data_IF_410713947762
#
_entry.id   IF_410713947762
#
_cell.length_a   1.000
_cell.length_b   1.000
_cell.length_c   1.000
_cell.angle_alpha   90.00
_cell.angle_beta   90.00
_cell.angle_gamma   90.00
#
_symmetry.space_group_name_H-M   'P 1'
#
loop_
_entity.id
_entity.type
_entity.pdbx_description
1 polymer ?
#
# COMPACT_ATOMS: atom_id res chain seq x y z
N UNK A 1 3.68 19.47 5.15
CA UNK A 1 4.99 19.21 4.78
C UNK A 1 5.64 19.40 3.64
N UNK A 2 7.56 19.81 3.49
CA UNK A 2 8.03 19.45 2.27
C UNK A 2 8.74 18.37 2.54
N UNK A 3 9.03 17.33 1.52
CA UNK A 3 10.05 16.66 1.69
C UNK A 3 11.42 16.36 0.33
N UNK A 4 12.60 16.21 0.57
CA UNK A 4 13.37 16.08 -0.36
C UNK A 4 13.46 14.79 -1.25
N UNK A 5 13.21 15.29 -2.59
CA UNK A 5 13.65 13.92 -3.28
C UNK A 5 14.83 13.54 -3.39
N UNK A 6 15.22 12.26 -3.19
CA UNK A 6 16.84 11.88 -3.65
C UNK A 6 16.63 11.27 -4.88
N UNK A 7 18.00 10.70 -5.58
CA UNK A 7 18.25 10.15 -6.53
C UNK A 7 19.06 8.98 -6.13
N UNK A 8 18.82 7.44 -6.49
CA UNK A 8 19.99 6.02 -6.05
C UNK A 8 20.88 6.25 -7.23
N UNK A 9 21.77 5.16 -6.95
CA UNK A 9 22.99 5.12 -8.02
C UNK A 9 22.30 5.17 -9.59
N UNK A 10 21.10 4.23 -9.81
CA UNK A 10 20.50 3.76 -10.98
C UNK A 10 19.61 4.85 -11.19
N UNK A 11 19.64 6.15 -10.97
CA UNK A 11 19.10 7.50 -11.27
C UNK A 11 17.61 7.12 -11.41
N UNK A 12 17.20 6.13 -9.91
CA UNK A 12 15.51 6.59 -9.95
C UNK A 12 15.56 7.47 -8.85
N UNK A 13 14.18 8.21 -9.02
CA UNK A 13 14.11 8.97 -7.16
C UNK A 13 12.77 8.42 -6.16
N UNK A 14 13.58 8.82 -5.29
CA UNK A 14 12.73 8.41 -4.19
C UNK A 14 12.82 9.49 -2.78
N UNK A 15 11.77 9.15 -2.17
CA UNK A 15 11.59 10.43 -0.75
C UNK A 15 11.43 9.00 0.16
N UNK A 16 12.03 9.76 1.90
CA UNK A 16 12.06 9.33 2.72
C UNK A 16 10.61 9.70 3.02
N UNK A 17 9.76 8.73 4.03
CA UNK A 17 8.69 8.81 4.23
C UNK A 17 8.89 9.50 5.90
N UNK A 18 9.21 10.71 6.58
CA UNK A 18 9.19 10.84 7.47
C UNK A 18 8.34 10.33 9.06
N UNK A 19 9.40 9.92 9.49
CA UNK A 19 8.73 9.30 11.26
C UNK A 19 7.24 10.06 11.60
N UNK A 20 7.14 10.84 11.34
CA UNK A 20 5.94 11.65 11.56
C UNK A 20 4.98 11.18 11.11
N UNK A 21 4.74 10.61 9.91
CA UNK A 21 3.61 10.54 9.03
C UNK A 21 3.61 9.11 9.20
N UNK A 22 5.07 8.35 9.29
CA UNK A 22 4.64 6.77 9.55
C UNK A 22 3.61 6.56 10.79
N UNK A 23 3.75 7.70 11.83
CA UNK A 23 3.18 7.19 13.21
C UNK A 23 1.94 7.57 12.86
N UNK A 24 1.74 8.75 12.61
CA UNK A 24 0.50 9.24 12.35
C UNK A 24 -0.66 8.15 11.01
N UNK A 25 -0.01 7.89 10.79
CA UNK A 25 -0.52 6.94 9.55
C UNK A 25 -0.59 5.31 9.81
N UNK A 26 0.18 5.31 10.75
CA UNK A 26 0.36 3.79 11.42
C UNK A 26 1.05 3.03 10.04
N UNK A 27 2.08 3.32 9.48
CA UNK A 27 2.68 2.73 8.38
C UNK A 27 3.89 2.29 9.00
N UNK A 28 4.30 0.55 8.56
CA UNK A 28 5.66 0.21 9.04
C UNK A 28 6.17 -0.54 7.70
N UNK A 29 7.44 -0.65 7.75
CA UNK A 29 8.05 -1.22 6.43
C UNK A 29 7.50 -2.66 6.34
N UNK A 30 7.29 -2.85 5.12
CA UNK A 30 6.95 -3.84 4.70
C UNK A 30 5.51 -3.79 3.91
N UNK A 31 4.48 -2.76 4.51
CA UNK A 31 2.87 -2.19 4.61
C UNK A 31 2.92 -2.12 2.77
N UNK A 32 1.63 -2.63 2.34
CA UNK A 32 1.93 -2.23 1.19
C UNK A 32 0.99 -0.95 0.72
N UNK A 33 1.23 -0.17 -0.10
CA UNK A 33 0.66 0.87 -0.43
C UNK A 33 0.46 0.96 -2.30
N UNK A 34 -0.34 1.52 -2.52
CA UNK A 34 -0.65 2.12 -3.84
C UNK A 34 -0.70 3.56 -4.45
N UNK A 35 -0.43 3.48 -5.15
CA UNK A 35 -0.39 5.01 -5.80
C UNK A 35 -1.11 5.73 -7.19
N UNK A 36 -2.57 6.47 -6.68
CA UNK A 36 -3.48 7.14 -7.22
C UNK A 36 -3.10 8.18 -7.85
N UNK A 37 -3.52 8.22 -9.17
CA UNK A 37 -3.57 9.29 -9.97
C UNK A 37 -4.59 10.70 -9.69
N UNK A 38 -5.01 11.54 -9.00
CA UNK A 38 -5.82 12.35 -9.01
C UNK A 38 -6.31 12.87 -10.60
N UNK A 39 -5.87 12.82 -11.42
CA UNK A 39 -6.34 13.30 -12.94
C UNK A 39 -5.37 14.91 -12.82
N UNK A 40 -4.86 15.76 -11.86
CA UNK A 40 -5.11 17.08 -11.40
C UNK A 40 -3.32 17.08 -11.30
N UNK A 41 -2.15 16.31 -11.70
CA UNK A 41 -0.93 16.43 -11.39
C UNK A 41 -0.65 16.02 -10.40
N UNK A 42 -1.53 15.91 -9.31
CA UNK A 42 -1.41 14.82 -7.90
C UNK A 42 -1.48 13.57 -7.95
N UNK A 43 -0.63 12.57 -6.88
CA UNK A 43 -1.08 11.84 -6.36
C UNK A 43 -1.11 11.26 -5.01
N UNK A 44 -2.08 10.21 -4.42
CA UNK A 44 -2.47 9.92 -3.75
C UNK A 44 -1.62 8.51 -3.61
N UNK A 45 -0.88 8.84 -2.09
CA UNK A 45 -0.37 7.41 -1.95
C UNK A 45 -0.85 6.89 -0.52
N UNK A 46 -1.99 5.77 -0.65
CA UNK A 46 -2.63 4.87 0.13
C UNK A 46 -1.94 3.67 0.76
N UNK A 47 -2.39 3.51 2.16
CA UNK A 47 -2.11 2.02 2.42
C UNK A 47 -3.33 0.97 2.03
N UNK A 48 -2.72 -0.01 1.52
CA UNK A 48 -3.70 -1.39 1.53
C UNK A 48 -4.19 -1.95 2.76
N UNK A 49 -5.23 -2.62 2.86
CA UNK A 49 -5.96 -3.31 3.78
C UNK A 49 -5.10 -4.39 3.92
N UNK A 50 -5.15 -5.81 4.35
CA UNK A 50 -4.65 -7.10 4.54
C UNK A 50 -5.41 -7.34 3.80
N UNK A 51 -6.84 -7.48 3.23
CA UNK A 51 -7.68 -8.26 2.64
C UNK A 51 -7.22 -7.46 1.02
N UNK A 52 -7.10 -6.04 0.68
CA UNK A 52 -6.29 -5.73 -0.61
C UNK A 52 -5.14 -6.26 -1.37
N UNK A 53 -4.66 -6.01 -0.11
CA UNK A 53 -2.91 -6.87 -0.13
C UNK A 53 -3.03 -8.61 -0.50
N UNK A 54 -4.15 -9.23 0.05
CA UNK A 54 -4.13 -10.56 -0.15
C UNK A 54 -4.66 -10.77 -1.52
N UNK A 55 -5.55 -10.16 -2.27
CA UNK A 55 -6.56 -9.73 -3.55
C UNK A 55 -5.44 -10.07 -4.56
N UNK A 56 -4.52 -8.91 -3.88
CA UNK A 56 -3.36 -8.65 -5.41
C UNK A 56 -2.26 -10.43 -5.25
N UNK A 57 -2.06 -10.54 -4.42
CA UNK A 57 -1.33 -12.00 -4.50
C UNK A 57 -2.15 -13.40 -5.11
N UNK A 58 -3.51 -13.01 -4.51
CA UNK A 58 -4.33 -14.21 -5.28
C UNK A 58 -4.38 -14.67 -6.18
N UNK A 59 -4.22 -13.34 -7.08
CA UNK A 59 -4.59 -13.17 -8.30
C UNK A 59 -2.93 -13.96 -9.11
N UNK A 60 -1.44 -14.08 -8.40
CA UNK A 60 -0.30 -14.58 -8.81
C UNK A 60 -0.53 -15.74 -8.32
N UNK A 61 -0.58 -16.13 -7.16
CA UNK A 61 -0.63 -17.49 -6.20
C UNK A 61 -1.94 -18.29 -6.17
N UNK A 62 -1.96 -19.34 -6.64
CA UNK A 62 -3.45 -20.12 -6.24
C UNK A 62 -3.34 -20.53 -4.93
N UNK A 63 -2.51 -20.54 -4.36
CA UNK A 63 -2.31 -20.92 -2.45
C UNK A 63 -2.97 -19.64 -1.83
N UNK A 64 -3.07 -18.56 -1.90
CA UNK A 64 -3.09 -16.97 -1.38
C UNK A 64 -4.38 -16.86 -1.53
N UNK A 65 -5.03 -17.52 -2.86
CA UNK A 65 -6.67 -17.36 -3.64
C UNK A 65 -7.52 -18.03 -2.27
N UNK A 66 -7.42 -19.31 -1.66
CA UNK A 66 -7.82 -19.93 -0.62
C UNK A 66 -7.92 -19.31 0.50
N UNK A 67 -6.90 -18.65 1.29
CA UNK A 67 -7.19 -17.22 1.95
C UNK A 67 -7.68 -16.55 1.87
N UNK A 68 -7.84 -15.70 0.73
CA UNK A 68 -8.39 -14.50 0.55
C UNK A 68 -10.00 -14.62 0.71
N UNK A 69 -10.10 -16.06 -0.13
CA UNK A 69 -11.47 -16.85 -0.24
C UNK A 69 -12.60 -16.06 1.16
N UNK A 70 -11.71 -17.22 1.87
CA UNK A 70 -12.43 -17.27 3.68
C UNK A 70 -11.78 -16.24 4.13
N UNK A 71 -10.84 -14.80 4.36
CA UNK A 71 -11.05 -13.95 4.82
C UNK A 71 -12.02 -12.70 4.22
N UNK A 72 -12.49 -13.03 2.92
CA UNK A 72 -13.61 -11.88 2.17
C UNK A 72 -15.04 -12.24 2.64
N UNK A 73 -15.29 -13.53 3.15
CA UNK A 73 -16.50 -13.91 3.86
C UNK A 73 -16.77 -13.18 5.02
N UNK A 74 -15.77 -13.86 5.88
CA UNK A 74 -15.67 -13.03 7.47
C UNK A 74 -15.92 -11.54 7.27
N UNK A 75 -15.27 -11.13 6.69
CA UNK A 75 -15.15 -9.33 6.40
C UNK A 75 -16.81 -8.83 6.05
N UNK A 76 -17.70 -10.00 5.73
CA UNK A 76 -18.93 -9.54 5.32
C UNK A 76 -20.35 -9.08 6.19
N UNK A 77 -20.04 -9.70 7.54
CA UNK A 77 -20.07 -9.20 8.72
C UNK A 77 -20.13 -8.62 9.89
N UNK A 78 -19.23 -7.57 9.46
CA UNK A 78 -18.91 -6.56 10.10
C UNK A 78 -19.37 -4.83 9.80
N UNK A 79 -20.65 -4.90 9.03
CA UNK A 79 -21.66 -4.15 8.74
C UNK A 79 -22.71 -3.78 9.41
#
# INVERSE_FOLDING_TARGET
>A
MRVKIEQNEDGERYFLIPDELQKDLSWSEGDRIEWVDNGDGSWTLRKLSQLEALKLKAFEDPDVKAEYDRLKDDSKFDL
#
